data_IF_617290044027
#
_entry.id   IF_617290044027
#
_cell.length_a   1.000
_cell.length_b   1.000
_cell.length_c   1.000
_cell.angle_alpha   90.00
_cell.angle_beta   90.00
_cell.angle_gamma   90.00
#
_symmetry.space_group_name_H-M   'P 1'
#
loop_
_entity.id
_entity.type
_entity.pdbx_description
1 polymer ?
#
# COMPACT_ATOMS: atom_id res chain seq x y z
N UNK A 1 -13.57 21.44 2.63
CA UNK A 1 -13.97 21.10 3.46
C UNK A 1 -12.37 22.11 3.78
N UNK A 2 -12.17 23.02 4.97
CA UNK A 2 -10.81 23.67 5.38
C UNK A 2 -9.76 22.99 5.90
N UNK A 3 -8.64 23.15 5.28
CA UNK A 3 -7.71 22.13 5.47
C UNK A 3 -7.12 21.87 6.88
N UNK A 4 -7.00 22.68 7.39
CA UNK A 4 -6.72 22.83 9.18
C UNK A 4 -8.13 21.77 9.58
N UNK A 5 -9.10 21.81 9.33
CA UNK A 5 -9.79 20.70 10.10
C UNK A 5 -9.47 19.74 9.68
N UNK A 6 -9.45 19.12 8.87
CA UNK A 6 -8.66 18.09 8.16
C UNK A 6 -7.56 17.73 8.35
N UNK A 7 -6.16 18.32 8.85
CA UNK A 7 -5.06 18.38 9.56
C UNK A 7 -4.96 17.54 10.63
N UNK A 8 -5.88 18.31 11.42
CA UNK A 8 -6.47 17.29 12.57
C UNK A 8 -6.71 16.08 13.13
N UNK A 9 -7.71 15.39 11.86
CA UNK A 9 -7.69 14.04 11.34
C UNK A 9 -6.67 12.94 11.24
N UNK A 10 -5.93 13.63 10.04
CA UNK A 10 -5.21 13.18 8.89
C UNK A 10 -3.57 12.77 10.37
N UNK A 11 -3.06 13.84 11.46
CA UNK A 11 -2.19 13.51 12.72
C UNK A 11 -3.13 12.43 13.77
N UNK A 12 -4.25 12.39 13.16
CA UNK A 12 -4.79 11.40 14.32
C UNK A 12 -4.19 9.89 13.79
N UNK A 13 -4.17 9.20 12.22
CA UNK A 13 -3.53 8.59 11.67
C UNK A 13 -2.30 7.97 11.11
N UNK A 14 -1.44 9.25 11.17
CA UNK A 14 -0.34 9.35 10.89
C UNK A 14 0.60 8.08 11.11
N UNK A 15 1.24 7.34 10.57
CA UNK A 15 2.41 6.20 10.82
C UNK A 15 1.28 4.88 12.35
N UNK A 16 0.23 4.78 11.60
CA UNK A 16 -0.52 3.96 12.18
C UNK A 16 -0.84 2.65 11.44
N UNK A 17 -1.54 1.74 11.38
CA UNK A 17 -1.44 0.43 10.97
C UNK A 17 -2.59 0.41 10.04
N UNK A 18 -2.94 0.40 9.14
CA UNK A 18 -4.26 0.63 8.15
C UNK A 18 -5.26 0.12 9.14
N UNK A 19 -5.90 -0.89 9.51
CA UNK A 19 -6.83 -0.78 9.93
C UNK A 19 -7.09 -0.56 11.47
N UNK A 20 -6.22 -0.12 11.97
CA UNK A 20 -5.93 0.73 13.30
C UNK A 20 -6.46 2.25 12.97
N UNK A 21 -5.91 2.47 11.99
CA UNK A 21 -6.44 3.95 11.40
C UNK A 21 -8.00 3.56 10.48
N UNK A 22 -8.21 2.62 10.12
CA UNK A 22 -10.11 3.01 9.54
C UNK A 22 -10.39 2.94 11.22
N UNK A 23 -10.46 2.16 12.23
CA UNK A 23 -10.88 2.23 13.70
C UNK A 23 -10.99 3.89 14.05
N UNK A 24 -9.81 4.42 14.07
CA UNK A 24 -9.51 5.44 14.98
C UNK A 24 -10.82 6.06 13.94
N UNK A 25 -10.55 6.62 12.55
CA UNK A 25 -11.92 7.19 11.72
C UNK A 25 -13.10 6.64 12.07
N UNK A 26 -14.07 5.78 11.69
CA UNK A 26 -14.87 5.37 12.50
C UNK A 26 -15.10 6.05 13.48
N UNK A 27 -14.50 5.77 14.73
CA UNK A 27 -14.59 6.51 16.18
C UNK A 27 -14.83 8.08 16.21
N UNK A 28 -13.97 8.68 14.89
CA UNK A 28 -13.98 9.90 15.02
C UNK A 28 -15.39 10.98 14.54
N UNK A 29 -15.42 11.73 15.61
CA UNK A 29 -16.97 12.14 15.22
C UNK A 29 -16.83 13.60 15.06
N UNK A 30 -15.60 14.11 14.19
CA UNK A 30 -15.19 14.77 12.89
C UNK A 30 -15.61 14.92 11.91
N UNK A 31 -16.55 15.67 10.88
CA UNK A 31 -17.08 15.09 9.71
C UNK A 31 -16.05 14.93 8.49
N UNK A 32 -14.73 15.43 8.80
CA UNK A 32 -13.51 15.29 8.11
C UNK A 32 -13.04 13.61 8.09
N UNK A 33 -13.36 13.04 9.18
CA UNK A 33 -12.98 11.19 8.96
C UNK A 33 -13.94 10.81 8.31
N UNK A 34 -15.12 10.60 8.18
CA UNK A 34 -15.16 10.00 6.85
C UNK A 34 -15.17 10.46 5.23
N UNK A 35 -14.50 11.51 5.25
CA UNK A 35 -13.73 11.60 3.90
C UNK A 35 -12.68 11.55 3.76
N UNK A 36 -12.05 11.07 4.76
CA UNK A 36 -10.25 10.24 4.53
C UNK A 36 -10.49 9.18 5.01
N UNK A 37 -11.91 8.37 5.33
CA UNK A 37 -12.15 6.58 5.46
C UNK A 37 -12.09 6.98 4.00
N UNK A 38 -12.21 7.20 3.15
CA UNK A 38 -12.82 6.94 1.58
C UNK A 38 -11.37 7.09 1.65
N UNK A 39 -11.21 7.84 1.29
CA UNK A 39 -9.32 7.86 0.58
C UNK A 39 -8.50 6.77 1.10
N UNK A 40 -8.64 6.50 2.52
CA UNK A 40 -7.55 5.20 2.89
C UNK A 40 -8.04 4.15 2.74
N UNK A 41 -9.66 3.69 2.17
CA UNK A 41 -9.38 2.37 1.56
C UNK A 41 -9.26 2.23 -0.39
N UNK A 42 -9.60 3.57 -0.44
CA UNK A 42 -8.95 3.12 -1.92
C UNK A 42 -7.64 3.14 -1.69
N UNK A 43 -7.27 3.73 -0.75
CA UNK A 43 -5.42 3.38 -0.87
C UNK A 43 -5.55 1.85 -0.37
N UNK A 44 -5.43 1.60 0.07
CA UNK A 44 -5.92 0.18 0.26
C UNK A 44 -5.68 -0.43 -0.82
N UNK A 45 -7.05 -0.85 -1.41
CA UNK A 45 -7.30 -1.32 -2.67
C UNK A 45 -6.33 -0.84 -3.78
N UNK A 46 -5.71 0.19 -3.85
CA UNK A 46 -4.74 0.52 -4.41
C UNK A 46 -3.65 -0.50 -4.43
N UNK A 47 -3.05 -0.80 -3.51
CA UNK A 47 -1.79 -1.52 -2.50
C UNK A 47 -1.92 -2.94 -3.46
N UNK A 48 -3.25 -3.74 -2.93
CA UNK A 48 -3.46 -4.94 -3.16
C UNK A 48 -3.88 -5.09 -4.77
N UNK A 49 -4.41 -3.92 -5.33
CA UNK A 49 -4.27 -4.30 -6.53
C UNK A 49 -3.32 -4.16 -7.45
N UNK A 50 -2.25 -2.99 -7.28
CA UNK A 50 -0.29 -2.92 -7.09
C UNK A 50 0.09 -4.20 -6.94
N UNK A 51 0.03 -5.11 -6.09
CA UNK A 51 0.84 -6.45 -5.61
C UNK A 51 0.30 -7.44 -6.51
N UNK A 52 -0.94 -7.35 -6.90
CA UNK A 52 -1.66 -8.36 -7.86
C UNK A 52 -1.10 -8.46 -9.33
N UNK A 53 -1.09 -7.36 -10.03
CA UNK A 53 -0.61 -6.50 -10.89
C UNK A 53 0.97 -6.70 -11.08
N UNK A 54 1.96 -6.75 -9.79
CA UNK A 54 3.37 -7.53 -9.92
C UNK A 54 3.13 -8.90 -9.41
N UNK A 55 2.67 -9.81 -9.50
CA UNK A 55 2.48 -10.97 -8.81
C UNK A 55 3.09 -11.51 -7.23
N UNK A 56 3.03 -10.28 -6.30
CA UNK A 56 3.55 -10.63 -5.19
C UNK A 56 2.38 -10.50 -3.95
N UNK A 57 2.35 -11.20 -3.27
CA UNK A 57 1.93 -11.44 -2.26
C UNK A 57 1.29 -10.04 -0.89
N UNK A 58 0.69 -9.58 -1.17
CA UNK A 58 0.34 -8.43 -0.34
C UNK A 58 -0.40 -8.64 1.07
N UNK A 59 0.12 -8.58 2.63
CA UNK A 59 -0.80 -8.70 3.60
C UNK A 59 -1.05 -7.41 4.05
N UNK A 60 -2.71 -6.92 4.14
CA UNK A 60 -3.34 -5.65 4.17
C UNK A 60 -3.30 -6.02 5.83
N UNK A 61 -2.82 -6.33 6.56
CA UNK A 61 -2.77 -6.06 7.83
C UNK A 61 -1.51 -5.59 8.35
N UNK A 62 -0.08 -5.85 7.61
CA UNK A 62 0.82 -5.27 7.71
C UNK A 62 1.12 -3.88 7.17
N UNK A 63 0.27 -3.75 6.42
CA UNK A 63 0.08 -2.13 5.81
C UNK A 63 0.53 -1.44 6.88
N UNK A 64 0.45 -0.08 6.65
CA UNK A 64 1.10 0.91 7.55
C UNK A 64 0.77 2.58 6.90
N UNK A 65 -0.11 3.55 7.51
CA UNK A 65 0.06 5.16 7.07
C UNK A 65 1.49 5.79 7.03
N UNK A 66 2.41 5.79 6.32
CA UNK A 66 3.43 6.13 5.76
C UNK A 66 3.39 7.66 5.39
N UNK A 67 2.61 8.36 4.92
CA UNK A 67 2.15 9.42 4.66
C UNK A 67 1.32 9.72 4.23
N UNK A 68 0.80 10.75 5.21
CA UNK A 68 -1.05 11.69 5.08
C UNK A 68 -0.50 12.72 5.10
N UNK A 69 -1.02 13.75 4.33
CA UNK A 69 -1.12 15.18 4.79
C UNK A 69 -1.96 15.56 3.88
N UNK A 70 -2.59 17.03 4.03
CA UNK A 70 -3.51 18.03 3.57
C UNK A 70 -2.80 19.04 3.18
N UNK A 71 -3.19 19.40 1.46
CA UNK A 71 -2.92 20.65 0.57
C UNK A 71 -4.22 21.40 0.83
N UNK A 72 -3.96 22.91 0.19
CA UNK A 72 -4.84 23.91 0.47
C UNK A 72 -5.48 23.55 -1.29
N UNK A 73 -6.86 23.40 -1.11
CA UNK A 73 -7.41 23.93 -2.55
C UNK A 73 -7.83 24.64 -2.91
N UNK A 74 -8.92 24.82 -4.00
CA UNK A 74 -9.54 26.11 -4.62
C UNK A 74 -10.25 27.32 -3.82
N UNK A 75 -10.06 28.00 -3.33
CA UNK A 75 -10.49 29.25 -2.87
C UNK A 75 -11.97 29.66 -2.98
N UNK A 76 -13.14 29.63 -2.71
CA UNK A 76 -14.19 29.71 -3.39
C UNK A 76 -14.76 31.21 -2.46
N UNK A 77 -13.87 32.30 -3.06
CA UNK A 77 -15.03 33.81 -2.49
C UNK A 77 -16.69 33.81 -2.96
N UNK A 78 -17.58 34.12 -1.62
CA UNK A 78 -18.64 34.29 -1.20
C UNK A 78 -19.45 35.20 -0.57
N UNK A 79 -20.37 35.56 -0.68
CA UNK A 79 -21.10 36.79 0.36
C UNK A 79 -22.25 36.18 0.85
N UNK A 80 -22.33 36.88 2.72
CA UNK A 80 -23.32 36.84 3.31
C UNK A 80 -23.73 37.94 3.69
N UNK A 81 -25.23 37.65 3.81
CA UNK A 81 -25.97 39.34 3.89
C UNK A 81 -25.76 39.66 5.51
N UNK A 82 -25.64 41.00 5.86
CA UNK A 82 -25.84 41.44 7.13
C UNK A 82 -26.43 42.68 6.91
N UNK A 83 -26.94 42.86 8.55
CA UNK A 83 -27.54 44.15 8.97
C UNK A 83 -27.96 45.69 7.88
N UNK A 84 -28.80 46.06 7.67
CA UNK A 84 -28.42 47.76 7.00
C UNK A 84 -28.23 47.37 5.50
N UNK A 85 -28.26 46.57 4.76
CA UNK A 85 -28.01 46.09 3.56
C UNK A 85 -26.40 46.21 2.94
N UNK A 86 -25.82 45.41 3.89
CA UNK A 86 -24.38 45.39 4.04
C UNK A 86 -24.43 43.69 3.59
N UNK A 87 -22.68 43.84 3.02
CA UNK A 87 -22.23 42.21 2.38
C UNK A 87 -20.93 41.95 2.64
N UNK A 88 -20.78 40.82 3.77
CA UNK A 88 -19.70 40.53 3.98
C UNK A 88 -19.11 39.33 2.95
N UNK A 89 -17.83 39.74 2.74
CA UNK A 89 -16.77 38.37 1.87
C UNK A 89 -16.68 37.37 2.67
N UNK A 90 -17.01 36.33 2.57
CA UNK A 90 -16.55 35.14 3.27
C UNK A 90 -16.02 34.15 2.17
N UNK A 91 -14.34 33.18 2.63
CA UNK A 91 -14.00 32.32 1.85
C UNK A 91 -14.17 31.00 2.17
N UNK A 92 -14.72 29.90 1.21
CA UNK A 92 -15.17 28.85 0.90
C UNK A 92 -13.70 28.20 0.71
N UNK A 93 -13.14 27.57 1.68
CA UNK A 93 -11.83 27.02 1.65
C UNK A 93 -12.25 25.32 1.37
N UNK A 94 -11.54 24.59 0.06
CA UNK A 94 -11.23 23.57 0.09
C UNK A 94 -9.71 22.66 0.42
N UNK A 95 -9.68 21.41 0.52
CA UNK A 95 -8.42 20.59 0.85
C UNK A 95 -8.28 20.05 0.13
N UNK A 96 -7.24 19.17 -0.28
CA UNK A 96 -6.65 18.12 -1.05
C UNK A 96 -6.09 17.15 0.40
N UNK A 97 -6.45 15.81 0.01
CA UNK A 97 -6.01 15.02 1.34
C UNK A 97 -5.63 13.71 0.52
N UNK A 98 -4.63 13.84 0.68
CA UNK A 98 -2.96 12.15 -0.24
C UNK A 98 -2.85 11.71 1.17
N UNK A 99 -3.07 10.47 0.98
CA UNK A 99 -2.48 9.52 1.84
C UNK A 99 -2.03 8.19 1.62
N UNK A 100 -0.78 7.89 1.70
CA UNK A 100 0.47 6.92 1.44
C UNK A 100 0.52 5.61 2.04
N UNK A 101 -0.03 4.43 1.46
CA UNK A 101 0.15 3.23 2.41
C UNK A 101 1.65 2.88 1.90
N UNK A 102 2.22 1.97 2.80
CA UNK A 102 3.61 0.69 2.48
C UNK A 102 2.85 -0.14 3.19
N UNK A 103 3.99 -1.47 2.88
CA UNK A 103 4.44 -2.20 4.17
C UNK A 103 5.35 -1.82 5.12
N UNK A 104 5.30 -2.74 6.01
CA UNK A 104 6.07 -2.77 7.21
C UNK A 104 7.41 -3.23 6.86
N UNK A 105 8.78 -2.11 6.51
CA UNK A 105 9.39 -2.52 5.93
C UNK A 105 10.47 -3.70 6.19
N UNK A 106 10.56 -4.28 8.11
CA UNK A 106 10.67 -5.62 8.34
C UNK A 106 10.24 -7.04 7.69
N UNK A 107 8.97 -6.70 7.64
CA UNK A 107 8.51 -7.62 6.60
C UNK A 107 8.47 -7.91 5.42
N UNK A 108 8.28 -6.80 4.60
CA UNK A 108 8.76 -6.56 3.36
C UNK A 108 10.61 -7.36 2.99
N UNK A 109 11.67 -7.08 4.03
CA UNK A 109 12.77 -7.93 4.20
C UNK A 109 12.86 -9.15 4.50
N UNK A 110 11.77 -9.46 5.45
CA UNK A 110 12.07 -11.09 5.80
C UNK A 110 10.85 -11.78 4.74
N UNK A 111 10.33 -11.44 3.79
CA UNK A 111 9.41 -11.82 2.73
C UNK A 111 10.56 -12.01 1.79
N UNK A 112 11.18 -11.26 1.27
CA UNK A 112 12.33 -11.15 -0.14
C UNK A 112 13.24 -11.60 0.63
N UNK A 113 13.99 -11.77 2.01
CA UNK A 113 14.52 -12.87 2.08
C UNK A 113 14.37 -14.29 1.91
N UNK A 114 12.87 -14.78 2.44
CA UNK A 114 12.28 -15.69 2.18
C UNK A 114 12.49 -16.15 0.58
N UNK A 115 11.94 -15.67 -0.34
CA UNK A 115 11.65 -15.55 -1.47
C UNK A 115 12.98 -15.88 -2.54
N UNK A 116 14.42 -15.28 -1.66
CA UNK A 116 15.17 -15.69 -2.24
C UNK A 116 15.73 -17.01 -1.56
N UNK A 117 15.10 -17.18 -0.66
CA UNK A 117 15.68 -18.65 -0.75
C UNK A 117 15.32 -19.81 -0.67
N UNK A 118 14.30 -19.54 -1.12
CA UNK A 118 13.27 -20.57 -1.86
C UNK A 118 13.77 -20.82 -3.43
N UNK A 119 14.16 -19.71 -3.44
CA UNK A 119 14.50 -19.60 -5.62
C UNK A 119 16.25 -20.22 -5.28
N UNK A 120 16.80 -19.92 -4.15
CA UNK A 120 18.29 -20.73 -4.08
C UNK A 120 17.74 -21.98 -4.06
N UNK A 121 16.69 -22.72 -3.03
CA UNK A 121 16.62 -24.09 -2.88
C UNK A 121 16.69 -25.26 -4.08
N UNK A 122 15.34 -24.21 -4.83
CA UNK A 122 14.87 -24.47 -6.37
C UNK A 122 15.79 -25.03 -7.42
N UNK A 123 16.87 -24.23 -7.55
CA UNK A 123 18.15 -23.86 -8.44
C UNK A 123 19.24 -25.29 -7.75
N UNK A 124 19.55 -25.06 -6.44
CA UNK A 124 20.30 -26.65 -5.83
C UNK A 124 19.37 -27.59 -6.08
N UNK A 125 18.56 -28.30 -6.09
CA UNK A 125 17.33 -29.17 -6.53
C UNK A 125 18.04 -29.47 -8.09
N UNK A 126 17.15 -28.38 -8.64
CA UNK A 126 17.99 -28.59 -10.27
C UNK A 126 18.89 -28.85 -10.73
N UNK A 127 20.07 -28.12 -9.59
CA UNK A 127 21.28 -28.63 -10.21
C UNK A 127 21.96 -29.95 -9.79
N UNK A 128 21.05 -30.27 -8.68
CA UNK A 128 21.59 -31.49 -7.96
C UNK A 128 21.21 -32.98 -8.97
N UNK A 129 20.12 -32.55 -9.32
CA UNK A 129 19.19 -33.90 -10.34
C UNK A 129 19.83 -33.83 -11.88
N UNK A 130 20.42 -32.64 -12.18
CA UNK A 130 21.31 -32.47 -13.73
C UNK A 130 22.43 -33.50 -13.38
N UNK A 131 23.26 -33.16 -12.39
CA UNK A 131 24.09 -33.70 -12.37
C UNK A 131 24.21 -35.40 -12.18
N UNK A 132 22.83 -35.95 -11.44
CA UNK A 132 22.59 -37.34 -11.34
C UNK A 132 22.09 -38.00 -12.53
N UNK A 133 21.84 -37.28 -13.19
CA UNK A 133 21.90 -37.65 -14.34
C UNK A 133 22.77 -37.81 -15.75
N UNK A 134 23.48 -36.75 -15.22
CA UNK A 134 24.86 -36.91 -15.91
C UNK A 134 25.29 -38.02 -15.56
N UNK A 135 25.32 -38.45 -14.73
CA UNK A 135 26.03 -39.37 -14.21
C UNK A 135 25.80 -40.67 -14.15
N UNK A 136 24.61 -41.09 -14.14
CA UNK A 136 23.86 -42.33 -14.80
C UNK A 136 23.56 -42.07 -16.38
N UNK A 137 23.76 -41.29 -17.05
CA UNK A 137 23.83 -41.73 -18.48
C UNK A 137 25.00 -42.14 -19.39
N UNK A 138 25.84 -42.13 -18.47
CA UNK A 138 27.55 -42.35 -19.10
C UNK A 138 27.75 -44.22 -19.62
N UNK A 139 26.70 -44.88 -19.08
CA UNK A 139 26.52 -46.23 -19.91
C UNK A 139 26.15 -46.26 -20.99
N UNK A 140 27.42 -46.57 -21.97
CA UNK A 140 26.61 -46.71 -23.73
C UNK A 140 26.53 -48.29 -23.22
N UNK A 141 25.45 -49.06 -24.01
CA UNK A 141 25.21 -50.27 -24.11
C UNK A 141 26.37 -51.17 -24.83
N UNK A 142 27.67 -51.83 -24.76
CA UNK A 142 28.47 -52.57 -25.10
C UNK A 142 27.66 -53.64 -26.69
N UNK A 143 28.56 -53.01 -27.73
CA UNK A 143 27.83 -53.39 -28.87
C UNK A 143 28.68 -54.68 -29.15
N UNK A 144 27.35 -56.17 -29.75
CA UNK A 144 27.34 -57.25 -30.05
C UNK A 144 28.43 -57.46 -31.00
N UNK A 145 29.46 -58.27 -31.08
CA UNK A 145 29.83 -58.72 -32.37
C UNK A 145 29.25 -59.30 -33.31
N UNK A 146 28.66 -59.16 -34.32
CA UNK A 146 28.07 -59.70 -35.40
C UNK A 146 29.32 -60.84 -35.72
N UNK A 147 28.93 -62.56 -35.67
CA UNK A 147 29.22 -63.57 -36.44
C UNK A 147 28.43 -63.84 -37.77
#
# INVERSE_FOLDING_TARGET
>A
MSPQKARLVVDLIRGQRAEDALQILRYTKKRAARDIEKVLRSAIANAERKAEDAGASLDVDELYVSRCFVNEGSRWKRLRPAPMGRAFRYVRRTAHIVVAVEEHHRAAAERSAAAQAEAASEKGVRGAVKKARKALGGQKPARKPKK
#
